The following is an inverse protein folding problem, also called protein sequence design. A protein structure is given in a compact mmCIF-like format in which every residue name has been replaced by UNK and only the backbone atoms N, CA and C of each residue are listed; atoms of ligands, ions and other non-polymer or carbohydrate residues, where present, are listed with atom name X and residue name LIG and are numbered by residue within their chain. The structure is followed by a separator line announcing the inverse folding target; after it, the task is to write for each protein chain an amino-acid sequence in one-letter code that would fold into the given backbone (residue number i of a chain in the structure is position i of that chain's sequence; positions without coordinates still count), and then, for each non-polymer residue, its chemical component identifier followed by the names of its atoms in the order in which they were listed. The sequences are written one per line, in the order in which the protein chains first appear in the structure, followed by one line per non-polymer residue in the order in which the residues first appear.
data_IF_062302450912
#
_entry.id   IF_062302450912
#
_cell.length_a   1.000
_cell.length_b   1.000
_cell.length_c   1.000
_cell.angle_alpha   90.00
_cell.angle_beta   90.00
_cell.angle_gamma   90.00
#
_symmetry.space_group_name_H-M   'P 1'
#
loop_
_entity.id
_entity.type
_entity.pdbx_description
1 polymer ?
#
# COMPACT_ATOMS: atom_id res chain seq x y z
N UNK A 1 -20.48 -19.82 3.97
CA UNK A 1 -20.26 -19.52 4.50
C UNK A 1 -19.99 -19.44 4.32
N UNK A 2 -19.90 -19.27 4.09
CA UNK A 2 -20.27 -18.85 4.14
C UNK A 2 -19.74 -19.30 4.20
N UNK A 3 -19.26 -19.29 3.74
CA UNK A 3 -18.93 -18.65 4.24
C UNK A 3 -18.55 -18.38 4.65
N UNK A 4 -18.22 -18.76 4.37
CA UNK A 4 -17.90 -18.49 5.05
C UNK A 4 -17.82 -18.43 5.05
N UNK A 5 -17.57 -18.39 4.36
CA UNK A 5 -17.52 -18.56 4.97
C UNK A 5 -16.87 -18.37 4.80
N UNK A 6 -17.01 -18.38 4.55
CA UNK A 6 -16.13 -18.57 4.69
C UNK A 6 -15.65 -18.42 4.59
N UNK A 7 -15.48 -18.10 4.09
CA UNK A 7 -14.80 -18.01 4.57
C UNK A 7 -14.63 -17.39 4.78
N UNK A 8 -14.12 -17.83 4.40
CA UNK A 8 -13.55 -17.18 5.14
C UNK A 8 -13.09 -16.87 5.37
N UNK A 9 -12.90 -16.71 5.12
CA UNK A 9 -12.49 -16.89 5.42
C UNK A 9 -12.25 -16.03 5.95
N UNK A 10 -12.13 -16.27 5.96
CA UNK A 10 -12.26 -15.74 6.27
C UNK A 10 -11.91 -15.84 6.86
N UNK A 11 -11.89 -15.46 7.16
CA UNK A 11 -11.62 -15.16 7.39
C UNK A 11 -11.14 -14.95 7.92
N UNK A 12 -10.04 -15.01 7.46
CA UNK A 12 -9.53 -14.38 7.77
C UNK A 12 -8.72 -13.49 8.35
N UNK A 13 -8.71 -14.35 8.33
CA UNK A 13 -8.30 -13.51 8.38
C UNK A 13 -8.70 -12.65 7.38
N UNK A 14 -8.63 -12.99 7.31
CA UNK A 14 -9.11 -12.57 6.69
C UNK A 14 -9.10 -11.13 6.32
N UNK A 15 -9.99 -11.11 7.00
CA UNK A 15 -10.22 -9.60 6.30
C UNK A 15 -9.26 -8.95 5.58
N UNK A 16 -8.31 -8.81 5.68
CA UNK A 16 -7.58 -8.03 5.12
C UNK A 16 -7.16 -8.54 3.76
N UNK A 17 -7.06 -8.23 2.86
CA UNK A 17 -6.50 -8.74 1.40
C UNK A 17 -5.73 -8.45 0.92
N UNK A 18 -4.25 -8.92 0.92
CA UNK A 18 -3.39 -8.89 -0.12
C UNK A 18 -3.72 -8.26 -1.65
N UNK A 19 -2.39 -7.37 -1.74
CA UNK A 19 -2.67 -6.71 -3.26
C UNK A 19 -1.12 -6.56 -3.87
N UNK A 20 -0.96 -7.48 -4.89
CA UNK A 20 0.77 -7.48 -5.15
C UNK A 20 0.74 -6.38 -6.71
N UNK A 21 1.66 -5.47 -6.04
CA UNK A 21 2.12 -4.91 -7.30
C UNK A 21 3.34 -5.07 -7.81
N UNK A 22 3.86 -5.74 -9.46
CA UNK A 22 5.51 -6.09 -9.89
C UNK A 22 5.88 -4.34 -9.97
N UNK A 23 7.11 -4.11 -9.54
CA UNK A 23 7.46 -3.11 -9.97
C UNK A 23 8.97 -3.03 -10.27
N UNK A 24 9.22 -2.19 -11.51
CA UNK A 24 10.61 -2.67 -11.94
C UNK A 24 11.09 -0.75 -12.84
N UNK A 25 10.36 0.01 -11.87
CA UNK A 25 11.18 1.03 -12.37
C UNK A 25 11.60 2.05 -11.13
N UNK A 26 12.26 3.06 -11.39
CA UNK A 26 12.10 3.64 -10.01
C UNK A 26 12.15 5.42 -10.58
N UNK A 27 10.44 5.46 -11.02
CA UNK A 27 9.43 6.51 -11.22
C UNK A 27 8.57 6.08 -9.97
N UNK A 28 8.16 7.05 -9.98
CA UNK A 28 6.48 6.66 -8.85
C UNK A 28 5.86 5.83 -9.44
N UNK A 29 5.19 4.78 -8.50
CA UNK A 29 4.28 3.71 -9.15
C UNK A 29 3.33 3.74 -8.06
N UNK A 30 1.91 3.59 -8.57
CA UNK A 30 1.13 3.27 -7.91
C UNK A 30 0.98 2.44 -7.47
N UNK A 31 0.64 2.00 -6.21
CA UNK A 31 0.41 0.59 -5.60
C UNK A 31 -0.66 0.34 -4.87
N UNK A 32 -1.45 1.16 -4.71
CA UNK A 32 -3.33 1.33 -4.21
C UNK A 32 -3.56 2.54 -4.55
N UNK A 33 -4.46 2.26 -5.01
CA UNK A 33 -5.65 3.85 -5.42
C UNK A 33 -7.26 3.07 -4.70
N UNK A 34 -7.54 4.02 -4.64
CA UNK A 34 -9.19 5.23 -4.02
C UNK A 34 -9.84 5.94 -4.08
N UNK A 35 -11.01 5.24 -4.51
CA UNK A 35 -11.77 6.72 -4.91
C UNK A 35 -11.90 7.75 -3.53
N UNK A 36 -11.60 9.20 -3.77
CA UNK A 36 -11.37 10.28 -2.89
C UNK A 36 -12.63 10.27 -2.31
N UNK A 37 -14.18 10.36 -3.12
CA UNK A 37 -15.28 10.46 -2.72
C UNK A 37 -15.69 9.02 -1.88
N UNK A 38 -15.48 7.99 -1.58
CA UNK A 38 -16.06 6.70 -0.80
C UNK A 38 -15.16 7.10 0.38
N UNK A 39 -13.67 6.97 0.20
CA UNK A 39 -12.55 6.82 1.43
C UNK A 39 -12.04 8.28 1.75
N UNK A 40 -12.26 7.97 3.21
CA UNK A 40 -10.91 9.62 3.92
C UNK A 40 -9.82 8.95 3.87
N UNK A 41 -9.38 7.94 4.86
CA UNK A 41 -8.15 7.39 4.87
C UNK A 41 -7.65 6.54 4.30
N UNK A 42 -6.48 5.85 4.75
CA UNK A 42 -6.14 4.23 4.52
C UNK A 42 -5.01 4.04 5.78
N UNK A 43 -4.98 3.12 6.47
CA UNK A 43 -3.79 1.96 7.20
C UNK A 43 -3.29 1.18 6.32
N UNK A 44 -1.78 1.37 6.10
CA UNK A 44 -1.47 0.70 4.94
C UNK A 44 0.16 -0.08 5.88
N UNK A 45 0.02 -1.36 5.29
CA UNK A 45 0.80 -2.24 6.03
C UNK A 45 1.78 -2.81 4.38
N UNK A 46 3.30 -2.55 4.26
CA UNK A 46 3.44 -2.86 3.33
C UNK A 46 4.82 -3.86 3.34
N UNK A 47 5.00 -4.80 1.97
CA UNK A 47 6.04 -5.47 2.38
C UNK A 47 6.46 -5.40 1.06
N UNK A 48 7.81 -4.63 0.88
CA UNK A 48 8.93 -5.08 -0.45
C UNK A 48 9.55 -6.23 -0.63
N UNK A 49 9.37 -7.06 -1.98
CA UNK A 49 10.49 -7.61 -1.96
C UNK A 49 11.19 -7.66 -3.36
N UNK A 50 12.75 -7.74 -3.21
CA UNK A 50 13.49 -7.41 -4.27
C UNK A 50 14.80 -8.33 -4.42
N UNK A 51 14.56 -9.35 -4.84
CA UNK A 51 15.57 -10.29 -4.95
C UNK A 51 15.21 -11.33 -3.57
N UNK A 52 16.72 -11.55 -2.94
CA UNK A 52 16.39 -11.43 -1.54
C UNK A 52 16.64 -10.55 -0.50
N UNK A 53 16.20 -8.98 -0.75
CA UNK A 53 16.23 -7.86 0.16
C UNK A 53 14.50 -7.96 0.22
N UNK A 54 14.38 -6.98 1.75
CA UNK A 54 13.11 -7.22 2.13
C UNK A 54 13.14 -5.86 3.19
N UNK A 55 11.69 -5.20 2.86
CA UNK A 55 11.61 -3.92 3.47
C UNK A 55 9.97 -4.25 3.85
N UNK A 56 9.99 -3.67 5.11
CA UNK A 56 8.32 -3.46 5.52
C UNK A 56 7.98 -2.27 6.34
N UNK A 57 7.25 -1.60 6.61
CA UNK A 57 6.93 -0.70 6.58
C UNK A 57 5.07 -0.53 7.35
N UNK A 58 4.66 0.71 8.18
CA UNK A 58 3.49 1.11 7.94
C UNK A 58 3.17 2.32 7.61
N UNK A 59 2.08 2.84 7.33
CA UNK A 59 1.84 3.99 6.43
C UNK A 59 -0.03 4.54 6.88
N UNK A 60 -0.09 5.56 7.66
CA UNK A 60 -1.04 5.98 7.68
C UNK A 60 -1.33 7.39 6.44
N UNK A 61 -2.88 7.27 6.12
CA UNK A 61 -2.72 8.28 4.71
C UNK A 61 -4.13 8.86 5.11
N UNK A 62 -4.70 10.14 4.56
CA UNK A 62 -5.71 10.47 4.73
C UNK A 62 -5.41 12.12 3.96
N UNK A 63 -6.87 12.47 2.81
CA UNK A 63 -6.91 13.24 2.38
C UNK A 63 -7.63 14.22 2.40
N UNK A 64 -8.47 15.17 2.07
CA UNK A 64 -9.03 16.78 2.26
C UNK A 64 -9.72 16.63 1.01
N UNK A 65 -9.86 16.19 -0.06
CA UNK A 65 -10.10 16.08 -1.68
C UNK A 65 -9.13 16.34 -2.25
N UNK A 66 -8.44 16.95 -1.93
CA UNK A 66 -7.28 18.03 -2.63
C UNK A 66 -6.26 17.65 -2.70
N UNK A 67 -5.49 17.19 -1.44
CA UNK A 67 -4.17 17.52 -0.73
C UNK A 67 -4.36 15.82 -0.23
N UNK A 68 -3.02 14.95 0.25
CA UNK A 68 -2.95 13.83 0.32
C UNK A 68 -1.82 13.83 1.38
N UNK A 69 -2.04 13.67 2.53
CA UNK A 69 -0.84 13.57 3.91
C UNK A 69 -0.62 12.33 3.91
N UNK A 70 0.86 11.42 3.97
CA UNK A 70 1.31 10.43 4.05
C UNK A 70 1.97 10.90 5.61
N UNK A 71 2.31 9.48 6.40
CA UNK A 71 3.17 9.56 7.73
C UNK A 71 3.48 8.35 7.62
N UNK A 72 4.81 7.84 7.43
CA UNK A 72 5.30 6.60 7.52
C UNK A 72 5.52 6.09 9.07
N UNK A 73 4.56 5.24 9.57
CA UNK A 73 4.95 4.89 11.62
C UNK A 73 6.18 4.24 11.43
N UNK A 74 6.07 3.31 11.08
CA UNK A 74 7.74 2.67 10.82
C UNK A 74 8.30 2.27 9.75
N UNK A 75 9.48 1.54 8.94
CA UNK A 75 9.97 1.12 8.48
C UNK A 75 10.80 0.26 9.00
N UNK A 76 11.58 -0.54 8.44
CA UNK A 76 12.22 -1.85 8.14
C UNK A 76 12.93 -2.32 7.13
N UNK A 77 14.25 -2.97 7.05
CA UNK A 77 14.94 -3.63 6.11
C UNK A 77 15.82 -4.42 6.32
N UNK A 78 16.02 -5.62 5.74
CA UNK A 78 16.60 -6.68 6.00
C UNK A 78 18.57 -6.22 5.46
N UNK A 79 18.38 -5.20 4.91
CA UNK A 79 20.08 -3.97 4.56
C UNK A 79 19.00 -3.18 4.17
N UNK A 80 19.47 -2.17 2.97
CA UNK A 80 19.26 -0.94 2.93
C UNK A 80 17.70 -0.62 2.45
N UNK A 81 17.26 0.37 2.98
CA UNK A 81 15.60 0.89 2.27
C UNK A 81 15.66 0.76 1.00
N UNK A 82 14.44 0.06 0.06
CA UNK A 82 14.51 -0.90 -1.33
C UNK A 82 13.72 0.63 -1.69
N UNK A 83 12.67 1.70 -0.81
CA UNK A 83 12.26 2.37 -1.89
C UNK A 83 11.10 3.62 -0.55
N UNK A 84 10.93 4.31 -0.91
CA UNK A 84 10.10 5.40 -0.23
C UNK A 84 8.84 5.79 -0.88
N UNK A 85 7.75 5.87 -0.05
CA UNK A 85 6.26 5.71 -0.56
C UNK A 85 5.68 7.58 -0.34
N UNK A 86 5.02 7.65 -1.37
CA UNK A 86 4.00 8.88 -1.13
C UNK A 86 2.48 8.79 -1.51
N UNK A 87 1.58 9.63 -1.75
CA UNK A 87 0.23 10.02 -1.74
C UNK A 87 -0.15 11.40 -2.79
N UNK A 88 -0.68 10.86 -3.59
CA UNK A 88 -1.23 12.14 -4.65
C UNK A 88 -2.79 12.07 -5.01
N UNK A 89 -3.17 12.87 -5.72
CA UNK A 89 -4.59 12.84 -6.12
C UNK A 89 -4.58 13.03 -7.88
N UNK A 90 -5.49 11.87 -8.26
CA UNK A 90 -5.38 11.71 -9.52
C UNK A 90 -6.72 11.68 -10.30
N UNK A 91 -7.77 12.84 -10.68
CA UNK A 91 -8.49 12.69 -11.09
C UNK A 91 -9.22 12.97 -10.13
N UNK A 92 -10.09 11.87 -9.63
CA UNK A 92 -11.30 10.94 -8.84
C UNK A 92 -10.60 10.34 -7.52
N UNK A 93 -9.10 9.64 -7.73
CA UNK A 93 -8.61 8.83 -7.03
C UNK A 93 -7.31 9.35 -6.16
N UNK A 94 -7.06 8.81 -4.86
CA UNK A 94 -5.98 8.83 -4.37
C UNK A 94 -5.01 7.68 -4.36
N UNK A 95 -3.84 7.93 -4.76
CA UNK A 95 -2.92 7.20 -4.94
C UNK A 95 -1.72 6.44 -4.22
N UNK A 96 -1.31 5.94 -3.97
CA UNK A 96 -0.64 5.57 -2.73
C UNK A 96 0.51 4.84 -4.00
N UNK A 97 1.69 6.01 -3.85
CA UNK A 97 3.32 5.61 -4.30
C UNK A 97 4.41 4.70 -4.14
N UNK A 98 5.07 4.36 -4.82
CA UNK A 98 6.55 3.54 -4.67
C UNK A 98 7.05 4.21 -5.39
N UNK A 99 8.74 4.85 -4.73
CA UNK A 99 9.52 5.24 -5.68
C UNK A 99 10.78 4.19 -5.39
N UNK A 100 11.11 3.56 -6.08
CA UNK A 100 12.32 2.14 -6.34
C UNK A 100 13.43 2.82 -5.80
N UNK A 101 14.20 2.68 -5.45
CA UNK A 101 15.80 2.94 -5.43
C UNK A 101 16.34 2.18 -6.62
N UNK A 102 16.29 1.45 -7.04
CA UNK A 102 16.69 0.37 -8.08
C UNK A 102 15.58 0.08 -9.10
N UNK A 103 15.78 -0.28 -10.13
CA UNK A 103 14.70 -0.76 -11.30
C UNK A 103 14.68 -2.26 -11.29
N UNK A 104 15.80 -3.20 -10.41
CA UNK A 104 15.19 -4.24 -10.64
C UNK A 104 14.21 -5.19 -10.43
N UNK A 105 13.40 -6.10 -10.04
CA UNK A 105 12.10 -6.53 -10.48
C UNK A 105 12.08 -6.62 -8.87
N UNK A 106 10.80 -6.17 -8.44
CA UNK A 106 10.10 -5.85 -7.00
C UNK A 106 8.96 -6.59 -7.27
N UNK A 107 8.33 -6.65 -5.62
CA UNK A 107 7.02 -6.72 -5.73
C UNK A 107 6.55 -6.60 -4.79
N UNK A 108 5.50 -5.42 -4.39
CA UNK A 108 5.20 -4.39 -3.26
C UNK A 108 3.57 -5.07 -3.00
N UNK A 109 4.00 -5.28 -1.99
CA UNK A 109 2.42 -6.13 -1.19
C UNK A 109 2.02 -5.31 -0.16
N UNK A 110 0.78 -5.16 -0.36
CA UNK A 110 0.09 -4.13 0.45
C UNK A 110 -1.39 -5.14 1.25
N UNK A 111 -1.29 -4.53 2.30
CA UNK A 111 -2.70 -4.57 3.52
C UNK A 111 -3.10 -3.58 3.83
N UNK A 112 -4.71 -3.18 4.07
CA UNK A 112 -5.02 -2.25 3.70
C UNK A 112 -6.32 -2.17 4.53
N UNK A 113 -6.53 -1.12 5.54
CA UNK A 113 -7.91 -0.80 6.04
C UNK A 113 -8.36 0.19 5.50
N UNK A 114 -9.64 0.80 5.04
CA UNK A 114 -10.20 2.06 4.27
C UNK A 114 -11.41 2.38 5.20
N UNK A 115 -11.13 3.49 5.73
CA UNK A 115 -11.85 4.35 6.14
C UNK A 115 -12.94 4.95 5.68
N UNK A 116 -14.59 5.10 5.55
CA UNK A 116 -15.33 5.99 4.68
C UNK A 116 -15.08 7.26 4.63
N UNK A 117 -15.68 8.17 3.62
CA UNK A 117 -15.96 9.57 4.08
C UNK A 117 -17.13 9.98 5.26
#
# INVERSE_FOLDING_TARGET
ATSFVGDGSALTGVGASEEDTAVSSTSATTVLSFAKATYRAAFIEVVITQGSAYQSGKYSLIHDGTTVTVVEENAIATGSMLGSFSGTISGDNVLFQVTMGSASSATVTILKDLVTV
#
